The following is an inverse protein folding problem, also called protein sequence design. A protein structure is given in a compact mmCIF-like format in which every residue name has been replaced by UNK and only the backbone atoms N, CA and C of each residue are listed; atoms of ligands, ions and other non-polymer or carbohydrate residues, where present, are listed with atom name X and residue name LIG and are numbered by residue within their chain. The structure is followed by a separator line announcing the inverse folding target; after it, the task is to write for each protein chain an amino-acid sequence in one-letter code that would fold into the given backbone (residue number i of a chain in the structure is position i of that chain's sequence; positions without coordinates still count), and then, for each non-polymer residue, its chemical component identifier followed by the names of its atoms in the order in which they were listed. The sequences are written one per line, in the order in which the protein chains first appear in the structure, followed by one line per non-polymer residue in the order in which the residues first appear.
data_IF_056436229829
#
_entry.id   IF_056436229829
#
_cell.length_a   1.000
_cell.length_b   1.000
_cell.length_c   1.000
_cell.angle_alpha   90.00
_cell.angle_beta   90.00
_cell.angle_gamma   90.00
#
_symmetry.space_group_name_H-M   'P 1'
#
loop_
_entity.id
_entity.type
_entity.pdbx_description
1 polymer ?
#
# COMPACT_ATOMS: atom_id res chain seq x y z
N UNK A 1 33.20 -9.51 20.82
CA UNK A 1 34.20 -10.16 22.00
C UNK A 1 33.59 -10.86 23.49
N UNK A 2 31.92 -11.00 23.13
CA UNK A 2 31.46 -11.58 24.00
C UNK A 2 31.33 -13.05 24.19
N UNK A 3 31.57 -13.77 22.68
CA UNK A 3 31.27 -15.81 22.92
C UNK A 3 32.16 -15.85 24.00
N UNK A 4 33.23 -15.30 24.41
CA UNK A 4 33.92 -16.06 25.42
C UNK A 4 33.14 -16.42 26.67
N UNK A 5 32.84 -15.67 27.15
CA UNK A 5 31.72 -15.48 28.47
C UNK A 5 30.86 -16.79 28.75
N UNK A 6 30.33 -17.36 27.86
CA UNK A 6 29.36 -17.74 27.98
C UNK A 6 30.24 -19.47 28.06
N UNK A 7 31.32 -19.44 27.69
CA UNK A 7 31.72 -20.78 27.83
C UNK A 7 32.32 -21.51 29.34
N UNK A 8 33.21 -19.82 29.71
CA UNK A 8 33.62 -20.16 30.92
C UNK A 8 32.97 -20.52 32.05
N UNK A 9 31.50 -19.79 31.99
CA UNK A 9 30.54 -20.22 32.60
C UNK A 9 29.82 -21.34 32.95
N UNK A 10 29.83 -21.98 31.64
CA UNK A 10 29.41 -23.48 31.55
C UNK A 10 30.36 -24.50 32.06
N UNK A 11 31.74 -24.07 31.84
CA UNK A 11 33.04 -25.10 32.14
C UNK A 11 33.00 -24.84 33.42
N UNK A 12 32.71 -23.66 34.09
CA UNK A 12 33.05 -23.76 35.74
C UNK A 12 31.53 -24.18 36.62
N UNK A 13 30.43 -24.65 36.07
CA UNK A 13 29.07 -25.09 36.69
C UNK A 13 29.19 -26.48 36.42
N UNK A 14 29.70 -27.22 35.58
CA UNK A 14 30.38 -28.13 35.32
C UNK A 14 31.26 -29.01 36.33
N UNK A 15 32.54 -28.41 36.02
CA UNK A 15 33.36 -28.00 37.92
C UNK A 15 32.81 -28.47 38.92
N UNK A 16 31.99 -27.85 39.11
CA UNK A 16 31.28 -27.70 40.72
C UNK A 16 30.17 -28.86 40.61
N UNK A 17 29.31 -29.45 39.70
CA UNK A 17 28.69 -30.01 39.32
C UNK A 17 29.38 -31.58 39.66
N UNK A 18 30.70 -31.89 38.77
CA UNK A 18 31.38 -32.67 38.93
C UNK A 18 31.66 -33.41 40.59
N UNK A 19 32.25 -31.89 41.50
CA UNK A 19 32.86 -31.97 42.64
C UNK A 19 31.64 -32.19 43.51
N UNK A 20 30.36 -31.88 43.48
CA UNK A 20 29.00 -31.98 44.49
C UNK A 20 28.92 -33.33 44.10
N UNK A 21 28.85 -34.31 43.15
CA UNK A 21 28.14 -35.10 42.87
C UNK A 21 29.29 -36.59 43.74
N UNK A 22 30.70 -36.01 43.07
CA UNK A 22 31.78 -36.71 44.26
C UNK A 22 31.79 -36.69 45.74
N UNK A 23 31.25 -35.56 46.44
CA UNK A 23 31.08 -35.25 47.19
C UNK A 23 30.58 -35.82 48.37
N UNK A 24 29.09 -36.01 47.79
CA UNK A 24 27.81 -35.67 48.25
C UNK A 24 27.23 -37.43 48.56
N UNK A 25 27.58 -38.54 47.94
CA UNK A 25 27.50 -39.73 48.14
C UNK A 25 28.66 -40.79 47.93
N UNK A 26 29.38 -40.69 49.54
CA UNK A 26 30.12 -41.58 49.64
C UNK A 26 29.06 -42.42 50.31
N UNK A 27 29.28 -43.73 49.11
CA UNK A 27 28.53 -45.44 49.66
C UNK A 27 27.23 -45.66 49.35
N UNK A 28 26.44 -45.17 47.86
CA UNK A 28 25.08 -45.83 47.74
C UNK A 28 25.00 -45.58 46.68
N UNK A 29 26.02 -45.30 45.45
CA UNK A 29 25.54 -45.22 43.94
C UNK A 29 26.79 -46.40 43.64
N UNK A 30 26.30 -47.44 42.66
CA UNK A 30 27.32 -48.20 42.06
C UNK A 30 28.43 -47.47 40.71
N UNK A 31 29.49 -47.60 41.49
CA UNK A 31 30.33 -46.70 40.10
C UNK A 31 30.31 -46.56 38.83
N UNK A 32 30.30 -48.09 38.50
CA UNK A 32 29.33 -47.72 36.61
C UNK A 32 28.57 -46.33 36.27
N UNK A 33 27.71 -46.19 37.20
CA UNK A 33 26.67 -45.22 36.99
C UNK A 33 27.24 -44.31 37.20
N UNK A 34 28.06 -43.71 37.85
CA UNK A 34 28.88 -42.60 38.39
C UNK A 34 29.73 -42.40 37.23
N UNK A 35 30.65 -43.18 36.68
CA UNK A 35 31.24 -42.60 35.63
C UNK A 35 30.63 -42.48 34.21
N UNK A 36 29.35 -43.44 34.00
CA UNK A 36 27.77 -42.83 32.93
C UNK A 36 27.51 -41.23 32.87
N UNK A 37 27.21 -41.20 34.18
CA UNK A 37 27.22 -39.73 34.45
C UNK A 37 27.77 -38.62 34.18
N UNK A 38 29.27 -38.72 34.53
CA UNK A 38 30.53 -38.12 34.43
C UNK A 38 30.36 -37.73 32.86
N UNK A 39 30.32 -38.53 31.71
CA UNK A 39 30.34 -38.84 30.38
C UNK A 39 29.20 -38.02 29.91
N UNK A 40 28.35 -38.36 30.34
CA UNK A 40 26.67 -37.44 29.86
C UNK A 40 26.92 -36.46 30.00
N UNK A 41 27.57 -35.76 31.29
CA UNK A 41 27.49 -34.18 31.42
C UNK A 41 28.03 -33.40 30.91
N UNK A 42 29.04 -33.55 29.88
CA UNK A 42 29.40 -32.73 29.13
C UNK A 42 28.83 -32.61 27.78
N UNK A 43 28.39 -34.01 27.26
CA UNK A 43 27.58 -33.73 26.18
C UNK A 43 26.00 -33.26 26.34
N UNK A 44 25.57 -33.41 27.68
CA UNK A 44 23.99 -32.64 27.93
C UNK A 44 24.43 -31.27 27.54
N UNK A 45 25.72 -30.26 28.32
CA UNK A 45 26.02 -29.15 28.60
C UNK A 45 26.12 -28.48 26.91
N UNK A 46 27.48 -29.55 26.39
CA UNK A 46 27.33 -29.09 24.98
C UNK A 46 26.10 -29.13 24.30
N UNK A 47 25.09 -30.07 24.31
CA UNK A 47 24.11 -29.61 23.56
C UNK A 47 22.84 -28.34 24.14
N UNK A 48 22.85 -28.32 25.23
CA UNK A 48 22.03 -26.94 25.93
C UNK A 48 23.22 -25.77 24.94
N UNK A 49 24.44 -25.76 25.37
CA UNK A 49 25.13 -24.19 24.46
C UNK A 49 24.87 -24.13 22.99
N UNK A 50 24.54 -25.68 22.20
CA UNK A 50 24.51 -25.39 21.02
C UNK A 50 23.09 -24.91 21.11
N UNK A 51 21.72 -25.66 21.55
CA UNK A 51 20.36 -25.05 21.83
C UNK A 51 20.13 -23.56 22.17
N UNK A 52 20.99 -22.94 23.09
CA UNK A 52 20.77 -21.71 23.60
C UNK A 52 21.95 -20.97 22.30
N UNK A 53 22.69 -21.00 21.56
CA UNK A 53 23.12 -20.31 21.20
C UNK A 53 22.18 -19.70 19.52
N UNK A 54 21.91 -21.35 19.05
CA UNK A 54 20.73 -21.39 18.07
C UNK A 54 19.41 -20.72 18.61
N UNK A 55 19.03 -20.62 19.68
CA UNK A 55 18.20 -19.61 20.20
C UNK A 55 18.27 -18.17 20.29
N UNK A 56 19.28 -17.58 20.29
CA UNK A 56 19.54 -16.52 20.67
C UNK A 56 20.16 -16.11 18.89
N UNK A 57 20.50 -16.75 18.33
CA UNK A 57 20.95 -16.24 16.73
C UNK A 57 18.96 -16.22 16.03
N UNK A 58 18.96 -16.91 16.33
CA UNK A 58 17.21 -16.86 16.14
C UNK A 58 16.43 -15.89 16.64
N UNK A 59 16.61 -15.62 17.71
CA UNK A 59 15.71 -14.42 17.97
C UNK A 59 16.40 -13.06 17.48
N UNK A 60 17.75 -13.15 17.52
CA UNK A 60 18.35 -11.73 16.85
C UNK A 60 18.03 -12.09 14.94
N UNK A 61 17.62 -12.56 14.68
CA UNK A 61 17.29 -12.96 13.29
C UNK A 61 15.88 -11.98 13.60
N UNK A 62 15.05 -12.69 14.33
CA UNK A 62 13.62 -12.06 14.21
C UNK A 62 13.52 -11.00 14.84
N UNK A 63 14.45 -10.40 15.47
CA UNK A 63 14.28 -8.90 16.00
C UNK A 63 14.66 -7.79 15.01
N UNK A 64 15.60 -8.19 14.10
CA UNK A 64 16.22 -8.10 13.01
C UNK A 64 14.61 -7.74 11.80
N UNK A 65 14.33 -9.11 11.62
CA UNK A 65 13.01 -9.11 10.87
C UNK A 65 11.99 -7.76 11.48
N UNK A 66 11.78 -8.28 12.60
CA UNK A 66 10.69 -6.60 12.50
C UNK A 66 11.04 -5.27 12.89
N UNK A 67 12.23 -5.17 13.11
CA UNK A 67 12.73 -3.40 12.54
C UNK A 67 12.29 -3.70 11.18
N UNK A 68 13.20 -4.10 10.32
CA UNK A 68 12.84 -4.20 8.65
C UNK A 68 11.24 -3.70 8.46
N UNK A 69 10.38 -5.01 8.96
CA UNK A 69 9.28 -4.90 9.04
C UNK A 69 8.48 -3.24 9.32
N UNK A 70 8.85 -2.83 10.47
CA UNK A 70 8.70 -1.51 11.32
C UNK A 70 9.48 -0.12 10.23
N UNK A 71 10.43 -0.59 9.59
CA UNK A 71 11.31 0.51 8.87
C UNK A 71 10.30 0.74 7.37
N UNK A 72 9.88 -0.41 6.92
CA UNK A 72 9.24 -0.58 5.88
C UNK A 72 7.69 -0.03 5.71
N UNK A 73 7.37 0.20 7.24
CA UNK A 73 5.74 0.60 7.08
C UNK A 73 5.95 1.70 7.16
N UNK A 74 7.22 2.39 7.85
CA UNK A 74 6.83 3.94 8.04
C UNK A 74 7.98 4.19 6.86
N UNK A 75 8.68 3.58 5.83
CA UNK A 75 8.17 4.45 4.77
C UNK A 75 7.12 3.92 4.06
N UNK A 76 6.14 3.09 3.90
CA UNK A 76 4.99 3.17 3.37
C UNK A 76 4.16 4.87 3.44
N UNK A 77 4.22 4.89 5.07
CA UNK A 77 3.52 5.87 5.56
C UNK A 77 4.01 7.38 5.15
N UNK A 78 5.80 7.30 5.35
CA UNK A 78 6.66 8.76 4.57
C UNK A 78 6.35 9.26 3.64
N UNK A 79 7.00 8.32 2.35
CA UNK A 79 7.49 8.22 1.40
C UNK A 79 6.32 8.42 0.31
N UNK A 80 5.97 9.21 -0.70
CA UNK A 80 5.04 9.34 -0.91
C UNK A 80 5.54 8.88 -2.25
N UNK A 81 5.54 7.91 -3.19
CA UNK A 81 5.08 7.35 -4.41
C UNK A 81 4.21 6.77 -5.32
N UNK A 82 3.94 6.78 -6.24
CA UNK A 82 3.25 5.92 -7.02
C UNK A 82 3.72 4.71 -7.83
N UNK A 83 3.38 3.66 -7.80
CA UNK A 83 4.23 2.45 -8.32
C UNK A 83 3.40 1.68 -9.74
N UNK A 84 4.06 1.08 -10.34
CA UNK A 84 3.32 0.25 -11.33
C UNK A 84 2.76 -0.74 -10.84
N UNK A 85 1.22 -0.78 -11.00
CA UNK A 85 -0.02 -1.76 -10.44
C UNK A 85 0.39 -3.27 -11.26
N UNK A 86 1.29 -3.47 -11.69
CA UNK A 86 1.73 -4.69 -12.18
C UNK A 86 3.36 -5.32 -11.40
N UNK A 87 3.40 -4.60 -10.66
CA UNK A 87 4.74 -5.12 -9.48
C UNK A 87 4.28 -6.19 -8.64
N UNK A 88 4.95 -6.86 -8.66
CA UNK A 88 5.23 -8.24 -7.71
C UNK A 88 4.74 -7.64 -6.22
N UNK A 89 4.85 -8.53 -5.30
CA UNK A 89 4.75 -8.04 -3.97
C UNK A 89 6.19 -8.21 -3.39
N UNK A 90 7.01 -8.87 -4.27
CA UNK A 90 8.78 -9.14 -3.55
C UNK A 90 9.12 -7.54 -4.86
N UNK A 91 9.54 -7.19 -6.01
CA UNK A 91 9.41 -6.25 -6.79
C UNK A 91 8.81 -4.71 -5.54
N UNK A 92 8.03 -4.91 -5.40
CA UNK A 92 7.37 -3.60 -4.41
C UNK A 92 7.64 -3.56 -3.18
N UNK A 93 8.50 -4.66 -2.41
CA UNK A 93 8.95 -4.52 -1.37
C UNK A 93 10.93 -4.03 -1.71
N UNK A 94 11.18 -4.40 -2.71
CA UNK A 94 12.83 -4.64 -3.28
C UNK A 94 12.42 -2.98 -3.18
N UNK A 95 11.92 -1.74 -3.89
CA UNK A 95 11.46 -0.66 -4.06
C UNK A 95 11.65 -0.15 -2.63
N UNK A 96 10.71 -0.21 -1.87
CA UNK A 96 10.18 0.42 -0.50
C UNK A 96 11.76 0.33 0.33
N UNK A 97 12.60 -1.12 -0.14
CA UNK A 97 13.66 -0.94 0.93
C UNK A 97 14.82 -0.12 0.18
N UNK A 98 14.80 0.53 -1.16
CA UNK A 98 15.08 1.58 -1.48
C UNK A 98 15.32 3.46 -0.70
N UNK A 99 13.94 3.00 0.04
CA UNK A 99 14.10 4.67 0.66
C UNK A 99 14.61 4.31 2.63
N UNK A 100 15.17 2.75 2.46
CA UNK A 100 15.72 2.57 3.78
C UNK A 100 17.04 2.76 4.00
N UNK A 101 17.57 3.70 5.10
CA UNK A 101 18.65 4.67 4.63
C UNK A 101 19.70 3.20 4.98
N UNK A 102 19.24 2.34 6.21
CA UNK A 102 20.60 1.32 6.50
C UNK A 102 20.79 0.45 5.75
N UNK A 103 20.02 0.21 4.68
CA UNK A 103 20.59 -1.07 3.36
C UNK A 103 20.75 -0.27 2.81
N UNK A 104 21.75 0.83 2.85
CA UNK A 104 22.67 1.78 1.16
C UNK A 104 22.15 1.65 -0.06
N UNK A 105 20.86 1.15 -0.14
CA UNK A 105 20.13 1.42 -1.24
C UNK A 105 19.68 2.74 -1.78
N UNK A 106 19.42 3.23 -2.95
CA UNK A 106 18.85 4.85 -3.18
C UNK A 106 17.98 4.08 -4.51
N UNK A 107 16.93 5.03 -4.46
CA UNK A 107 15.90 4.95 -5.29
C UNK A 107 16.07 4.88 -6.59
N UNK A 108 17.24 5.89 -6.83
CA UNK A 108 18.21 6.36 -8.18
C UNK A 108 18.86 4.89 -9.19
N UNK A 109 19.29 4.09 -8.11
CA UNK A 109 19.81 3.20 -8.45
C UNK A 109 19.08 1.64 -8.23
N UNK A 110 17.98 1.74 -8.27
CA UNK A 110 16.83 0.63 -8.50
C UNK A 110 16.64 0.05 -9.39
N UNK A 111 17.14 -1.20 -9.63
CA UNK A 111 16.37 -1.74 -11.08
C UNK A 111 15.54 -1.69 -11.59
N UNK A 112 14.11 -0.94 -10.65
CA UNK A 112 12.54 -0.82 -11.21
C UNK A 112 12.15 0.52 -10.93
N UNK A 113 13.88 1.43 -11.11
CA UNK A 113 13.51 2.59 -11.07
C UNK A 113 12.47 3.45 -12.43
N UNK A 114 12.20 2.93 -13.25
CA UNK A 114 11.31 3.26 -14.39
C UNK A 114 9.71 2.69 -14.11
N UNK A 115 9.63 2.18 -13.02
CA UNK A 115 8.61 1.50 -12.28
C UNK A 115 7.98 1.73 -11.13
N UNK A 116 8.35 3.15 -10.67
CA UNK A 116 7.76 4.19 -9.49
C UNK A 116 8.22 5.26 -10.06
N UNK A 117 7.14 6.33 -9.61
CA UNK A 117 7.70 7.98 -9.39
C UNK A 117 7.36 8.54 -8.54
N UNK A 118 8.28 8.99 -7.66
CA UNK A 118 8.49 9.55 -6.09
C UNK A 118 7.82 10.80 -6.51
N UNK A 119 7.17 11.41 -5.80
CA UNK A 119 6.02 12.22 -5.61
C UNK A 119 6.61 13.58 -5.66
N UNK A 120 7.70 13.80 -4.61
CA UNK A 120 8.96 15.19 -4.42
C UNK A 120 9.45 15.06 -5.27
N UNK A 121 9.87 14.06 -6.18
CA UNK A 121 10.83 14.67 -7.70
C UNK A 121 9.80 15.16 -8.47
N UNK A 122 8.50 15.61 -8.50
CA UNK A 122 7.74 16.05 -9.66
C UNK A 122 7.88 17.40 -9.45
N UNK A 123 7.33 18.50 -10.07
CA UNK A 123 7.40 19.83 -10.61
C UNK A 123 6.51 20.16 -9.89
N UNK A 124 6.17 21.22 -8.65
CA UNK A 124 5.15 21.97 -8.43
C UNK A 124 3.77 21.84 -8.60
N UNK A 125 3.67 22.07 -10.34
CA UNK A 125 2.19 21.88 -11.03
C UNK A 125 1.53 20.75 -11.33
N UNK A 126 3.03 19.90 -11.47
CA UNK A 126 2.43 18.09 -11.83
C UNK A 126 1.96 17.00 -10.57
N UNK A 127 2.58 17.69 -9.37
CA UNK A 127 1.92 17.30 -8.11
C UNK A 127 0.52 17.52 -8.00
N UNK A 128 0.15 18.96 -8.16
CA UNK A 128 -1.47 18.83 -8.39
C UNK A 128 -2.58 18.70 -8.87
N UNK A 129 -1.82 17.77 -10.36
CA UNK A 129 -2.35 17.45 -11.23
C UNK A 129 -2.55 15.70 -10.73
N UNK A 130 -1.35 15.48 -10.36
CA UNK A 130 -1.10 14.16 -9.87
C UNK A 130 -1.84 13.82 -8.52
N UNK A 131 -2.33 14.72 -7.85
CA UNK A 131 -3.39 14.75 -6.42
C UNK A 131 -5.00 14.79 -6.92
N UNK A 132 -4.97 16.22 -8.00
CA UNK A 132 -6.16 15.61 -8.31
C UNK A 132 -6.84 14.49 -8.60
N UNK A 133 -5.78 13.51 -9.80
CA UNK A 133 -6.34 12.13 -9.90
C UNK A 133 -6.76 11.32 -8.96
N UNK A 134 -5.59 11.58 -7.88
CA UNK A 134 -5.52 10.59 -7.30
C UNK A 134 -7.07 10.87 -5.79
N UNK A 135 -6.99 12.14 -5.39
CA UNK A 135 -8.58 12.35 -4.96
C UNK A 135 -10.02 11.79 -5.25
N UNK A 136 -9.68 12.00 -7.34
CA UNK A 136 -10.92 11.61 -7.94
C UNK A 136 -10.98 10.18 -7.50
N UNK A 137 -9.88 9.67 -7.59
CA UNK A 137 -10.03 7.68 -7.62
C UNK A 137 -10.24 7.45 -6.57
N UNK A 138 -9.44 7.99 -5.35
CA UNK A 138 -10.01 7.61 -3.75
C UNK A 138 -11.39 7.91 -3.53
N UNK A 139 -11.89 8.91 -4.10
CA UNK A 139 -13.38 9.10 -3.96
C UNK A 139 -14.26 8.14 -4.62
N UNK A 140 -14.23 7.62 -5.63
CA UNK A 140 -14.72 6.47 -6.29
C UNK A 140 -14.66 4.80 -4.72
N UNK A 141 -13.35 4.94 -4.74
CA UNK A 141 -13.39 3.71 -4.05
C UNK A 141 -13.52 4.16 -2.54
N UNK A 142 -13.69 4.84 -2.22
CA UNK A 142 -14.27 5.06 -0.88
C UNK A 142 -15.65 5.19 -1.00
N UNK A 143 -16.41 4.92 -2.04
CA UNK A 143 -18.32 5.04 -2.20
C UNK A 143 -18.85 3.67 -2.05
N UNK A 144 -20.35 3.80 -1.40
CA UNK A 144 -20.91 2.66 -0.80
C UNK A 144 -21.37 1.82 -2.27
N UNK A 145 -21.21 2.89 -3.26
CA UNK A 145 -21.69 1.98 -4.41
C UNK A 145 -20.97 0.92 -5.23
N UNK A 146 -19.42 1.39 -4.77
CA UNK A 146 -17.94 0.71 -5.12
C UNK A 146 -18.20 -0.72 -4.19
N UNK A 147 -18.49 -0.21 -2.79
CA UNK A 147 -18.15 -1.45 -1.81
C UNK A 147 -19.37 -2.30 -1.51
N UNK A 148 -20.62 -2.35 -2.66
CA UNK A 148 -21.96 -3.01 -2.57
C UNK A 148 -21.09 -3.60 -4.48
N UNK A 149 -20.09 -3.32 -4.95
CA UNK A 149 -20.15 -3.68 -6.30
C UNK A 149 -21.52 -3.43 -7.53
N UNK A 150 -21.99 -2.09 -7.27
CA UNK A 150 -22.99 -1.69 -7.79
C UNK A 150 -22.12 -1.22 -9.57
N UNK A 151 -21.04 -0.92 -9.66
CA UNK A 151 -20.40 -0.66 -10.07
C UNK A 151 -19.44 -1.77 -10.87
N UNK A 152 -19.18 -2.14 -12.00
CA UNK A 152 -17.99 -3.06 -12.30
C UNK A 152 -16.69 -3.02 -11.81
N UNK A 153 -16.70 -3.15 -10.49
CA UNK A 153 -15.65 -3.22 -9.23
C UNK A 153 -14.30 -3.72 -9.56
N UNK A 154 -14.95 -5.09 -10.72
CA UNK A 154 -13.05 -6.41 -10.70
C UNK A 154 -12.75 -5.14 -11.63
N UNK A 155 -12.85 -4.36 -12.51
CA UNK A 155 -12.72 -3.35 -14.18
C UNK A 155 -11.69 -2.26 -13.17
N UNK A 156 -12.55 -1.31 -12.12
CA UNK A 156 -12.39 -0.54 -11.33
C UNK A 156 -10.83 -0.79 -10.46
N UNK A 157 -11.02 -1.60 -10.17
CA UNK A 157 -9.78 -2.74 -9.49
C UNK A 157 -8.44 -2.62 -10.54
N UNK A 158 -8.61 -2.53 -11.27
CA UNK A 158 -7.45 -3.19 -12.56
C UNK A 158 -7.09 -1.55 -13.04
N UNK A 159 -8.15 -0.86 -13.75
CA UNK A 159 -8.50 0.26 -14.41
C UNK A 159 -7.97 1.26 -13.55
N UNK A 160 -8.40 1.84 -12.51
CA UNK A 160 -7.93 3.35 -11.89
C UNK A 160 -6.54 2.93 -11.60
N UNK A 161 -5.87 2.29 -10.60
CA UNK A 161 -4.50 2.05 -10.51
C UNK A 161 -3.61 2.65 -11.98
N UNK A 162 -3.86 1.64 -13.11
CA UNK A 162 -3.30 2.02 -14.05
C UNK A 162 -3.58 2.88 -14.89
N UNK A 163 -4.82 3.87 -14.80
CA UNK A 163 -4.72 5.51 -14.89
C UNK A 163 -4.18 6.35 -14.06
N UNK A 164 -3.96 5.99 -12.87
CA UNK A 164 -3.40 7.02 -12.01
C UNK A 164 -1.42 6.39 -12.45
N UNK A 165 -1.12 5.17 -12.28
CA UNK A 165 0.60 5.26 -12.92
C UNK A 165 0.63 5.98 -14.13
N UNK A 166 0.02 5.85 -15.52
CA UNK A 166 0.06 6.16 -16.39
C UNK A 166 0.24 7.62 -16.01
N UNK A 167 -0.78 8.43 -15.99
CA UNK A 167 -0.52 9.70 -14.93
C UNK A 167 0.83 10.46 -14.23
N UNK A 168 0.80 9.48 -13.22
CA UNK A 168 2.44 9.85 -12.78
C UNK A 168 3.52 9.62 -13.96
N UNK A 169 3.60 8.69 -14.38
CA UNK A 169 4.37 8.25 -15.62
C UNK A 169 4.73 9.71 -16.42
N UNK A 170 3.70 9.39 -17.33
CA UNK A 170 3.52 11.33 -18.03
C UNK A 170 4.37 12.49 -17.32
N UNK A 171 3.48 12.76 -16.00
CA UNK A 171 4.15 13.73 -15.32
C UNK A 171 5.42 14.06 -15.31
N UNK A 172 6.04 12.59 -14.69
CA UNK A 172 7.48 12.78 -14.27
C UNK A 172 8.23 13.04 -15.75
N UNK A 173 7.94 12.47 -17.01
CA UNK A 173 8.73 12.71 -17.73
C UNK A 173 8.19 14.19 -18.31
N UNK A 174 7.38 14.70 -18.24
CA UNK A 174 7.21 16.09 -18.38
C UNK A 174 7.60 17.14 -17.72
N UNK A 175 7.94 16.67 -16.37
CA UNK A 175 9.23 17.31 -15.31
C UNK A 175 10.50 17.27 -15.72
N UNK A 176 10.92 16.15 -16.49
CA UNK A 176 12.19 16.04 -16.48
C UNK A 176 12.51 17.35 -18.41
N UNK A 177 11.43 16.90 -18.98
CA UNK A 177 11.93 17.59 -20.16
C UNK A 177 11.71 18.93 -20.11
N UNK A 178 11.07 19.44 -18.96
CA UNK A 178 10.60 21.05 -18.23
C UNK A 178 11.82 21.13 -18.06
N UNK A 179 12.68 20.77 -17.13
CA UNK A 179 13.81 20.69 -16.45
C UNK A 179 15.11 20.48 -17.21
N UNK A 180 15.43 19.87 -18.20
CA UNK A 180 16.17 20.03 -19.46
C UNK A 180 15.70 21.04 -20.09
N UNK A 181 14.89 21.47 -20.89
CA UNK A 181 14.43 22.82 -21.69
C UNK A 181 14.95 23.73 -20.65
N UNK A 182 15.05 24.27 -19.46
CA UNK A 182 15.38 25.22 -18.32
C UNK A 182 17.11 25.43 -18.77
N UNK A 183 17.65 24.32 -18.42
CA UNK A 183 18.70 24.29 -18.50
C UNK A 183 19.53 24.44 -19.73
N UNK A 184 19.10 24.05 -20.92
CA UNK A 184 19.05 24.39 -22.68
C UNK A 184 19.11 25.86 -22.31
N UNK A 185 18.70 26.87 -21.95
CA UNK A 185 17.60 28.58 -21.78
C UNK A 185 19.12 29.08 -21.17
N UNK A 186 19.80 28.55 -19.97
CA UNK A 186 20.40 28.60 -19.23
C UNK A 186 22.00 29.18 -20.07
N UNK A 187 22.29 28.37 -20.95
CA UNK A 187 23.52 28.79 -22.01
C UNK A 187 23.08 29.64 -22.99
N UNK A 188 24.39 29.96 -23.81
CA UNK A 188 23.89 30.88 -25.46
C UNK A 188 22.43 30.83 -26.28
N UNK A 189 21.71 31.75 -25.60
CA UNK A 189 20.42 30.85 -26.38
C UNK A 189 20.68 32.01 -27.94
N UNK A 190 20.56 30.65 -28.92
CA UNK A 190 20.75 31.16 -30.63
C UNK A 190 19.39 31.42 -30.97
N UNK A 191 19.09 32.18 -31.69
CA UNK A 191 17.74 31.78 -33.14
C UNK A 191 17.98 30.56 -33.54
N UNK A 192 18.53 30.10 -33.99
CA UNK A 192 18.37 28.31 -34.15
C UNK A 192 17.62 27.68 -33.30
N UNK A 193 18.57 27.37 -31.83
CA UNK A 193 18.15 26.88 -30.39
C UNK A 193 16.77 27.02 -30.35
N UNK A 194 16.37 28.64 -30.64
CA UNK A 194 14.98 28.64 -30.34
C UNK A 194 14.07 27.75 -31.31
N UNK A 195 14.33 27.88 -32.93
CA UNK A 195 13.74 27.55 -33.54
C UNK A 195 13.30 25.70 -33.44
N UNK A 196 14.23 25.48 -32.66
CA UNK A 196 14.19 23.78 -32.09
C UNK A 196 13.25 23.63 -30.74
N UNK A 197 13.66 24.89 -30.38
CA UNK A 197 12.63 24.63 -28.96
C UNK A 197 11.11 24.75 -28.78
N UNK A 198 11.05 25.75 -29.63
CA UNK A 198 9.58 25.98 -29.99
C UNK A 198 8.48 24.71 -30.22
N UNK A 199 8.61 23.84 -31.47
CA UNK A 199 7.74 22.58 -31.64
C UNK A 199 7.71 22.02 -30.23
N UNK A 200 9.19 21.31 -29.43
CA UNK A 200 9.37 21.18 -28.48
C UNK A 200 8.54 21.20 -27.20
N UNK A 201 8.03 22.69 -26.97
CA UNK A 201 7.47 23.60 -26.04
C UNK A 201 6.15 23.26 -26.43
N UNK A 202 5.93 22.94 -27.61
CA UNK A 202 4.41 23.07 -28.22
C UNK A 202 3.60 21.29 -27.96
N UNK A 203 4.95 20.56 -28.23
CA UNK A 203 4.78 19.27 -28.02
C UNK A 203 3.97 19.26 -26.43
N UNK A 204 4.86 19.48 -25.60
CA UNK A 204 5.09 19.21 -24.05
C UNK A 204 3.51 20.19 -23.93
N UNK A 205 3.52 21.33 -24.31
CA UNK A 205 1.91 22.16 -23.52
C UNK A 205 0.79 20.50 -24.16
N UNK A 206 1.00 20.06 -25.59
CA UNK A 206 -0.14 19.18 -25.96
C UNK A 206 -0.35 18.09 -25.01
N UNK A 207 0.72 17.87 -24.36
CA UNK A 207 1.35 16.37 -23.22
C UNK A 207 -0.02 16.77 -22.40
N UNK A 208 0.33 18.21 -21.59
CA UNK A 208 -0.38 18.67 -20.56
C UNK A 208 -2.03 18.31 -20.64
N UNK A 209 -2.15 19.59 -21.71
CA UNK A 209 -3.52 19.18 -22.06
C UNK A 209 -4.37 17.97 -22.02
N UNK A 210 -3.77 17.10 -22.88
CA UNK A 210 -4.15 15.69 -23.27
C UNK A 210 -4.06 14.79 -21.79
N UNK A 211 -3.26 14.86 -20.68
CA UNK A 211 -2.83 14.46 -18.95
C UNK A 211 -4.32 15.39 -18.21
N UNK A 212 -4.25 16.87 -18.80
CA UNK A 212 -5.51 17.32 -17.73
C UNK A 212 -6.90 16.97 -17.81
N UNK A 213 -7.01 16.53 -19.93
CA UNK A 213 -8.48 16.23 -19.94
C UNK A 213 -8.81 15.01 -19.73
N UNK A 214 -7.76 13.86 -19.32
CA UNK A 214 -7.66 12.34 -18.65
C UNK A 214 -8.12 12.59 -17.43
N UNK A 215 -7.64 13.70 -16.21
CA UNK A 215 -8.15 13.76 -15.18
C UNK A 215 -9.23 14.29 -15.21
N UNK A 216 -9.79 15.47 -15.91
CA UNK A 216 -11.19 15.69 -16.13
C UNK A 216 -11.69 14.54 -16.08
N UNK A 217 -11.47 13.36 -16.95
CA UNK A 217 -12.87 12.11 -16.95
C UNK A 217 -12.48 11.95 -16.08
N UNK A 218 -11.77 11.09 -14.99
CA UNK A 218 -11.73 10.66 -13.80
C UNK A 218 -12.36 11.49 -13.23
N UNK A 219 -12.52 12.91 -13.07
CA UNK A 219 -13.08 13.52 -11.80
C UNK A 219 -14.33 13.93 -12.22
N UNK A 220 -15.18 13.60 -13.61
CA UNK A 220 -16.51 13.48 -13.97
C UNK A 220 -16.87 11.97 -13.78
N UNK A 221 -16.07 11.11 -13.77
CA UNK A 221 -16.58 9.73 -13.43
C UNK A 221 -16.43 9.70 -11.69
N UNK A 222 -15.68 9.94 -10.80
CA UNK A 222 -15.99 10.59 -9.81
C UNK A 222 -17.19 10.75 -9.39
N UNK A 223 -17.40 11.98 -9.96
CA UNK A 223 -18.86 12.56 -9.57
C UNK A 223 -20.20 11.92 -9.85
N UNK A 224 -19.95 11.36 -11.06
CA UNK A 224 -21.30 10.12 -11.31
C UNK A 224 -21.28 8.90 -10.24
N UNK A 225 -20.16 8.57 -9.71
CA UNK A 225 -19.83 7.84 -8.53
C UNK A 225 -20.80 8.25 -6.88
N UNK A 226 -20.08 10.05 -6.95
CA UNK A 226 -20.92 10.63 -5.82
C UNK A 226 -22.43 10.62 -5.96
N UNK A 227 -22.94 11.01 -7.28
CA UNK A 227 -24.02 10.76 -7.19
C UNK A 227 -25.23 9.72 -7.37
N UNK A 228 -24.57 8.66 -7.62
CA UNK A 228 -24.95 7.24 -7.57
C UNK A 228 -25.00 7.13 -5.82
N UNK A 229 -23.81 7.53 -5.26
CA UNK A 229 -23.88 7.34 -3.74
C UNK A 229 -24.86 7.82 -2.88
N UNK A 230 -25.25 9.09 -3.48
CA UNK A 230 -26.35 10.38 -2.76
C UNK A 230 -27.68 9.37 -3.12
N UNK A 231 -28.17 8.74 -4.37
CA UNK A 231 -29.10 8.01 -4.68
C UNK A 231 -29.40 7.16 -3.50
N UNK A 232 -28.09 6.15 -3.43
CA UNK A 232 -28.02 5.00 -2.85
C UNK A 232 -28.45 5.43 -1.49
N UNK A 233 -27.85 6.47 -0.46
CA UNK A 233 -28.55 7.24 0.71
C UNK A 233 -29.58 7.11 1.10
N UNK A 234 -30.28 7.68 0.04
CA UNK A 234 -31.08 8.35 -0.05
C UNK A 234 -32.59 6.81 0.26
N UNK A 235 -32.28 5.90 -0.73
CA UNK A 235 -33.22 4.59 -1.39
C UNK A 235 -32.61 3.86 0.24
N UNK A 236 -31.81 3.53 1.15
CA UNK A 236 -31.52 3.34 2.30
C UNK A 236 -32.25 3.98 3.55
N UNK A 237 -32.72 5.31 3.61
CA UNK A 237 -33.36 6.51 4.49
C UNK A 237 -34.90 6.26 4.27
N UNK A 238 -35.41 5.83 3.39
CA UNK A 238 -36.73 5.37 2.80
C UNK A 238 -36.69 3.87 3.77
N UNK A 239 -35.56 3.18 3.56
CA UNK A 239 -36.08 1.40 4.18
C UNK A 239 -36.76 1.60 5.52
N UNK A 240 -36.40 2.87 6.48
CA UNK A 240 -37.44 2.90 7.21
C UNK A 240 -39.24 3.13 7.14
N UNK A 241 -39.43 3.33 5.93
CA UNK A 241 -40.89 3.70 5.47
C UNK A 241 -42.27 2.26 6.08
N UNK A 242 -41.03 0.42 6.66
CA UNK A 242 -42.20 -0.11 7.09
C UNK A 242 -43.07 0.31 8.39
N UNK A 243 -42.43 1.01 9.16
CA UNK A 243 -43.24 1.99 10.08
C UNK A 243 -44.29 2.76 9.58
N UNK A 244 -43.94 3.79 8.40
CA UNK A 244 -45.31 4.47 7.93
C UNK A 244 -45.65 3.86 6.91
N UNK A 245 -45.67 2.50 6.71
CA UNK A 245 -46.63 1.71 6.04
C UNK A 245 -47.29 1.13 7.12
N UNK A 246 -47.38 0.90 8.15
CA UNK A 246 -47.41 -0.07 9.52
C UNK A 246 -49.04 1.12 9.42
N UNK A 247 -48.25 2.57 10.12
CA UNK A 247 -48.92 3.59 10.32
C UNK A 247 -50.10 3.94 9.55
N UNK A 248 -49.91 4.12 7.79
CA UNK A 248 -51.49 3.86 7.03
C UNK A 248 -52.05 2.99 6.90
N UNK A 249 -51.66 1.74 7.00
CA UNK A 249 -52.31 0.59 7.37
C UNK A 249 -53.49 0.41 8.52
N UNK A 250 -52.77 1.09 9.64
CA UNK A 250 -53.73 1.04 10.67
C UNK A 250 -54.82 2.45 10.37
N UNK A 251 -54.97 3.07 10.07
CA UNK A 251 -55.64 3.88 9.47
C UNK A 251 -56.44 4.48 8.17
N UNK A 252 -56.33 2.64 7.42
CA UNK A 252 -56.89 2.60 6.28
C UNK A 252 -56.92 3.55 5.00
N UNK A 253 -55.80 3.84 4.78
CA UNK A 253 -55.26 5.51 3.83
C UNK A 253 -54.57 4.71 2.76
N UNK A 254 -55.32 4.04 2.06
CA UNK A 254 -55.21 3.97 0.64
C UNK A 254 -54.22 4.66 -0.30
N UNK A 255 -54.63 6.20 0.07
CA UNK A 255 -54.08 7.02 -1.05
C UNK A 255 -52.32 7.28 -0.49
N UNK A 256 -52.74 7.44 1.19
CA UNK A 256 -50.87 7.66 1.23
C UNK A 256 -50.21 6.37 1.45
N UNK A 257 -50.26 5.21 1.26
CA UNK A 257 -49.82 4.08 1.17
C UNK A 257 -49.46 3.97 -0.25
N UNK A 258 -50.74 4.18 -1.65
CA UNK A 258 -49.87 4.61 -2.91
C UNK A 258 -49.17 5.86 -3.04
N UNK A 259 -48.88 6.52 -2.63
CA UNK A 259 -48.36 7.89 -2.83
C UNK A 259 -46.76 7.24 -2.29
N UNK A 260 -46.60 6.81 -0.97
CA UNK A 260 -45.82 6.34 -0.37
C UNK A 260 -44.74 5.33 -1.31
N UNK A 261 -45.50 4.02 -2.32
CA UNK A 261 -45.11 3.21 -2.89
C UNK A 261 -44.45 4.52 -4.16
N UNK A 262 -45.26 5.40 -4.74
CA UNK A 262 -44.49 5.78 -5.97
C UNK A 262 -43.22 6.35 -5.90
N UNK A 263 -43.17 6.94 -4.54
CA UNK A 263 -42.15 7.73 -3.96
C UNK A 263 -40.92 6.80 -3.86
N UNK A 264 -41.37 5.51 -3.33
CA UNK A 264 -39.83 3.99 -3.21
C UNK A 264 -39.34 4.09 -4.79
N UNK A 265 -40.94 4.05 -5.71
CA UNK A 265 -40.61 3.33 -6.94
C UNK A 265 -39.39 4.14 -8.02
N UNK A 266 -39.94 5.85 -7.73
CA UNK A 266 -39.36 6.41 -8.29
C UNK A 266 -37.92 6.95 -8.25
N UNK A 267 -37.52 6.62 -6.72
CA UNK A 267 -35.99 6.22 -6.01
C UNK A 267 -35.40 5.71 -6.53
N UNK A 268 -36.31 4.45 -6.55
CA UNK A 268 -35.02 2.84 -7.57
C UNK A 268 -34.94 3.52 -8.66
N UNK A 269 -35.97 3.73 -9.36
CA UNK A 269 -35.49 4.66 -10.78
C UNK A 269 -34.03 5.26 -11.14
N UNK A 270 -34.31 6.52 -9.79
CA UNK A 270 -33.42 7.20 -9.68
C UNK A 270 -31.53 6.53 -9.30
N UNK A 271 -31.61 5.76 -8.66
CA UNK A 271 -30.46 5.34 -8.29
C UNK A 271 -30.09 4.41 -9.66
N UNK A 272 -30.88 3.49 -9.93
CA UNK A 272 -30.77 2.66 -11.39
C UNK A 272 -29.97 3.78 -12.78
N UNK A 273 -30.94 4.74 -13.04
CA UNK A 273 -30.04 5.52 -13.51
C UNK A 273 -28.55 6.28 -13.32
N UNK A 274 -28.68 6.57 -12.02
CA UNK A 274 -27.46 7.35 -11.54
C UNK A 274 -26.27 5.84 -11.82
N UNK A 275 -26.45 4.40 -11.42
CA UNK A 275 -25.62 3.90 -11.74
C UNK A 275 -25.57 3.17 -12.93
N UNK A 276 -25.98 3.78 -13.72
CA UNK A 276 -25.59 3.29 -15.27
C UNK A 276 -25.23 4.65 -15.47
N UNK A 277 -25.32 5.56 -15.40
CA UNK A 277 -24.59 6.80 -16.08
C UNK A 277 -23.09 6.66 -15.44
N UNK A 278 -23.16 6.66 -13.68
CA UNK A 278 -21.52 5.94 -13.60
C UNK A 278 -20.95 5.43 -13.98
N UNK A 279 -21.45 4.03 -14.72
CA UNK A 279 -20.72 2.78 -15.43
C UNK A 279 -20.49 3.25 -16.49
N UNK A 280 -21.54 4.20 -17.51
CA UNK A 280 -21.07 4.99 -19.31
C UNK A 280 -19.86 5.33 -18.93
N UNK A 281 -19.62 6.18 -17.73
CA UNK A 281 -18.54 7.36 -17.33
C UNK A 281 -17.33 6.40 -17.29
N UNK A 282 -17.85 5.55 -16.54
CA UNK A 282 -16.07 4.67 -16.53
C UNK A 282 -15.92 4.04 -17.34
N UNK A 283 -16.37 3.28 -18.28
CA UNK A 283 -15.79 2.92 -19.79
C UNK A 283 -15.28 3.61 -20.86
N UNK A 284 -15.76 5.21 -20.21
CA UNK A 284 -15.17 6.24 -21.57
C UNK A 284 -13.84 6.49 -20.68
N UNK A 285 -12.91 6.21 -19.97
CA UNK A 285 -11.65 6.09 -19.25
C UNK A 285 -11.14 5.30 -19.76
N UNK A 286 -11.52 3.39 -20.56
CA UNK A 286 -10.93 2.71 -21.27
C UNK A 286 -10.88 3.32 -23.19
N UNK A 287 -11.67 4.42 -23.52
CA UNK A 287 -11.41 4.70 -25.01
C UNK A 287 -10.33 5.41 -25.27
#
# INVERSE_FOLDING_TARGET
MAKGCGYLLASLMMLVGVLIMTNALPGALDPGVVVVALLLLPIALGAFVIVHDTRRIKAAEAAEERLLARERDHVIRTVDFVADPLLTEDERLEIIDCFIPRLGRSAAASPYRDRFVVVSELAPSARDLLERARAAVMSVYTSEVMRLRLLDGLANEVLLPGQLWEIALLLRVQTHLHEEQREARQGVVTPELLAVLEPQQKALRRSIDAVTARIESLERYAHRVQEADAALRAKAALGNNDKYRALLAHTDDDEGMRELAAHGDALEETLARSVRQAIEAGQTLTS
#
